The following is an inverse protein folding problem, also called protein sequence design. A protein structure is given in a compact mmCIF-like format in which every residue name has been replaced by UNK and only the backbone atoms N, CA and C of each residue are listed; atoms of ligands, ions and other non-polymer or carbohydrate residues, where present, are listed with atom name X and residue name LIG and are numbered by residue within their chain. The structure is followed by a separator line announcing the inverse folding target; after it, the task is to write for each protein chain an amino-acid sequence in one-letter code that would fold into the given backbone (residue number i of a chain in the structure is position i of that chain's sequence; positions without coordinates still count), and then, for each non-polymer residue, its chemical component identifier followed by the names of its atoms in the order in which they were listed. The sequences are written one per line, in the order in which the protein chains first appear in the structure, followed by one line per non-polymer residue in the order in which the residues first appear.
data_IF_493546514271
#
_entry.id   IF_493546514271
#
_cell.length_a   1.000
_cell.length_b   1.000
_cell.length_c   1.000
_cell.angle_alpha   90.00
_cell.angle_beta   90.00
_cell.angle_gamma   90.00
#
_symmetry.space_group_name_H-M   'P 1'
#
loop_
_entity.id
_entity.type
_entity.pdbx_description
1 polymer ?
#
# COMPACT_ATOMS: atom_id res chain seq x y z
N UNK A 1 -18.43 6.86 -10.37
CA UNK A 1 -18.38 5.61 -9.54
C UNK A 1 -16.95 5.08 -9.78
N UNK A 2 -16.39 5.10 -8.82
CA UNK A 2 -14.67 4.78 -8.39
C UNK A 2 -14.54 3.50 -9.39
N UNK A 3 -13.75 3.16 -10.73
CA UNK A 3 -13.64 2.26 -11.09
C UNK A 3 -12.85 1.02 -10.36
N UNK A 4 -13.35 0.02 -9.10
CA UNK A 4 -12.73 -0.40 -7.98
C UNK A 4 -12.28 -1.97 -9.42
N UNK A 5 -11.05 -1.92 -9.37
CA UNK A 5 -10.35 -3.26 -9.57
C UNK A 5 -9.67 -3.99 -8.48
N UNK A 6 -10.72 -4.53 -7.91
CA UNK A 6 -10.33 -5.47 -6.33
C UNK A 6 -9.05 -6.70 -7.07
N UNK A 7 -8.87 -7.10 -8.24
CA UNK A 7 -7.70 -7.77 -8.79
C UNK A 7 -6.39 -7.22 -8.83
N UNK A 8 -6.68 -5.91 -8.95
CA UNK A 8 -5.28 -5.65 -8.70
C UNK A 8 -4.41 -5.35 -7.64
N UNK A 9 -3.00 -5.91 -7.44
CA UNK A 9 -2.15 -5.34 -6.19
C UNK A 9 -2.29 -4.15 -5.76
N UNK A 10 -1.78 -3.93 -4.74
CA UNK A 10 -1.94 -2.69 -4.12
C UNK A 10 -0.65 -2.59 -3.52
N UNK A 11 0.07 -1.59 -3.39
CA UNK A 11 1.23 -1.41 -2.97
C UNK A 11 1.51 -0.31 -1.88
N UNK A 12 1.97 -0.55 -0.47
CA UNK A 12 2.19 0.82 -0.10
C UNK A 12 3.82 1.99 -0.26
N UNK A 13 3.71 2.34 -0.37
CA UNK A 13 4.80 2.98 -0.89
C UNK A 13 5.28 4.40 0.17
N UNK A 14 6.23 4.93 0.96
CA UNK A 14 6.93 5.93 1.45
C UNK A 14 7.08 6.82 0.68
N UNK A 15 6.51 7.64 -0.35
CA UNK A 15 7.21 8.76 -1.38
C UNK A 15 5.85 9.45 -1.63
N UNK A 16 6.48 10.40 -2.22
CA UNK A 16 5.03 11.38 -2.65
C UNK A 16 4.59 11.03 -3.88
N UNK A 17 3.32 10.71 -3.73
CA UNK A 17 2.34 10.56 -4.87
C UNK A 17 1.83 11.34 -5.72
N UNK A 18 2.12 11.69 -7.42
CA UNK A 18 2.04 12.59 -7.80
C UNK A 18 1.78 12.21 -9.39
N UNK A 19 0.84 12.65 -10.38
CA UNK A 19 1.18 12.22 -11.46
C UNK A 19 2.70 12.52 -12.44
N UNK A 20 2.99 12.07 -13.40
CA UNK A 20 4.09 12.18 -13.86
C UNK A 20 5.85 11.94 -12.81
N UNK A 21 5.49 11.44 -11.95
CA UNK A 21 6.70 11.15 -11.05
C UNK A 21 7.15 10.01 -10.94
N UNK A 22 8.51 9.79 -10.95
CA UNK A 22 8.55 8.04 -10.40
C UNK A 22 9.31 7.86 -9.05
N UNK A 23 8.69 6.86 -8.69
CA UNK A 23 9.25 6.38 -7.19
C UNK A 23 10.14 5.34 -7.21
N UNK A 24 10.82 5.35 -6.56
CA UNK A 24 11.71 4.28 -6.63
C UNK A 24 11.82 3.25 -5.64
N UNK A 25 11.92 1.92 -5.90
CA UNK A 25 11.30 1.18 -5.34
C UNK A 25 12.46 0.31 -4.32
N UNK A 26 12.42 -0.26 -3.29
CA UNK A 26 12.76 -0.26 -2.05
C UNK A 26 13.39 -1.74 -2.75
N UNK A 27 14.11 -2.97 -2.19
CA UNK A 27 14.07 -4.01 -2.24
C UNK A 27 13.36 -5.11 -1.83
N UNK A 28 12.81 -4.97 -1.05
CA UNK A 28 11.60 -5.97 -0.47
C UNK A 28 10.88 -5.67 -1.16
N UNK A 29 9.90 -4.38 -1.77
CA UNK A 29 8.88 -3.98 -2.64
C UNK A 29 9.50 -4.66 -4.06
N UNK A 30 10.97 -4.61 -4.79
CA UNK A 30 10.73 -5.24 -5.55
C UNK A 30 10.87 -6.66 -5.54
N UNK A 31 11.24 -7.32 -4.64
CA UNK A 31 11.23 -8.57 -4.42
C UNK A 31 9.53 -9.02 -4.87
N UNK A 32 8.72 -8.76 -3.82
CA UNK A 32 7.50 -8.83 -3.58
C UNK A 32 6.67 -8.85 -5.09
N UNK A 33 6.76 -7.31 -5.45
CA UNK A 33 6.18 -7.67 -7.25
C UNK A 33 6.44 -8.76 -8.29
N UNK A 34 8.17 -8.82 -8.07
CA UNK A 34 9.27 -9.38 -9.17
C UNK A 34 8.67 -10.78 -8.96
N UNK A 35 9.06 -11.17 -7.98
CA UNK A 35 9.37 -12.95 -7.39
C UNK A 35 7.84 -13.47 -6.86
N UNK A 36 7.36 -12.33 -5.88
CA UNK A 36 6.47 -13.08 -5.20
C UNK A 36 4.93 -12.94 -6.14
N UNK A 37 4.54 -11.95 -6.77
CA UNK A 37 3.14 -11.55 -7.49
C UNK A 37 3.44 -11.89 -8.81
N UNK A 38 4.85 -12.31 -9.31
CA UNK A 38 5.24 -12.59 -10.95
C UNK A 38 4.93 -11.54 -11.77
N UNK A 39 5.26 -10.19 -11.27
CA UNK A 39 4.46 -8.91 -11.95
C UNK A 39 6.08 -8.53 -12.77
N UNK A 40 5.78 -7.81 -14.04
CA UNK A 40 7.18 -7.27 -14.77
C UNK A 40 6.84 -5.90 -15.43
N UNK A 41 8.19 -5.23 -16.06
CA UNK A 41 8.31 -4.02 -16.67
C UNK A 41 6.61 -3.95 -17.53
N UNK A 42 5.62 -2.74 -17.32
CA UNK A 42 4.98 -2.23 -18.27
C UNK A 42 3.66 -3.05 -17.64
N UNK A 43 3.41 -4.04 -16.37
CA UNK A 43 2.17 -4.02 -15.81
C UNK A 43 2.03 -3.19 -14.74
N UNK A 44 0.80 -3.10 -14.67
CA UNK A 44 0.35 -1.84 -13.73
C UNK A 44 -0.41 -2.88 -12.62
N UNK A 45 -0.40 -1.77 -11.01
CA UNK A 45 -0.39 -1.77 -9.53
C UNK A 45 -1.21 -0.84 -9.37
N UNK A 46 -1.64 -0.49 -8.11
CA UNK A 46 -2.20 0.54 -7.48
C UNK A 46 -1.12 1.06 -6.26
N UNK A 47 -0.71 2.13 -6.10
CA UNK A 47 -0.04 2.27 -5.43
C UNK A 47 -0.42 3.48 -4.12
N UNK A 48 -0.53 3.59 -3.01
CA UNK A 48 -0.98 3.90 -1.62
C UNK A 48 0.52 4.63 -1.28
N UNK A 49 -0.37 5.65 -0.38
CA UNK A 49 1.36 6.23 0.69
C UNK A 49 0.35 6.70 2.18
N UNK A 50 -0.98 6.09 1.74
CA UNK A 50 -2.08 7.13 3.61
C UNK A 50 -1.92 8.29 3.31
N UNK A 51 -1.81 9.33 2.58
CA UNK A 51 -1.92 10.58 2.61
C UNK A 51 -2.35 11.57 1.32
N UNK A 52 -2.14 10.77 0.11
CA UNK A 52 -2.20 11.33 -1.15
C UNK A 52 -2.98 10.59 -2.22
N UNK A 53 -3.79 9.78 -1.19
CA UNK A 53 -4.31 8.90 -2.15
C UNK A 53 -4.16 7.28 -2.59
N UNK A 54 -4.94 6.93 -3.43
CA UNK A 54 -4.45 5.87 -4.79
C UNK A 54 -4.47 5.95 -5.75
N UNK A 55 -3.03 5.71 -6.43
CA UNK A 55 -2.91 6.16 -8.03
C UNK A 55 -2.77 4.67 -8.33
N UNK A 56 -3.06 4.91 -9.74
CA UNK A 56 -2.29 3.56 -10.60
C UNK A 56 -0.80 3.84 -11.01
N UNK A 57 0.05 2.96 -11.02
CA UNK A 57 1.36 2.96 -11.56
C UNK A 57 1.92 1.97 -12.09
N UNK A 58 2.54 2.09 -13.14
CA UNK A 58 3.26 1.49 -13.88
C UNK A 58 4.28 0.91 -13.26
N UNK A 59 4.63 -0.16 -13.66
CA UNK A 59 6.29 -0.75 -13.07
C UNK A 59 7.24 -0.52 -14.27
N UNK A 60 8.21 -0.05 -13.76
CA UNK A 60 9.46 -0.18 -14.69
C UNK A 60 10.51 -0.86 -13.89
N UNK A 61 11.62 -0.87 -14.85
CA UNK A 61 12.47 -1.64 -14.41
C UNK A 61 13.51 -2.99 -15.25
N UNK A 62 14.42 -2.98 -15.47
CA UNK A 62 15.21 -3.94 -15.99
C UNK A 62 14.90 -5.69 -16.07
N UNK A 63 15.88 -5.75 -15.45
CA UNK A 63 15.98 -7.23 -14.68
C UNK A 63 14.72 -7.59 -13.71
N UNK A 64 14.62 -6.60 -13.21
CA UNK A 64 13.72 -6.57 -11.75
C UNK A 64 12.59 -5.55 -11.95
N UNK A 65 11.49 -5.26 -11.17
CA UNK A 65 11.13 -4.19 -10.99
C UNK A 65 11.99 -3.48 -10.14
N UNK A 66 12.10 -2.37 -10.34
CA UNK A 66 13.10 -1.38 -9.40
C UNK A 66 12.53 0.43 -9.29
N UNK A 67 11.36 0.61 -10.38
CA UNK A 67 10.66 1.96 -10.21
C UNK A 67 9.19 1.84 -10.66
N UNK A 68 8.79 2.58 -10.37
CA UNK A 68 7.01 3.09 -10.43
C UNK A 68 6.95 4.47 -11.01
N UNK A 69 6.05 4.15 -12.19
CA UNK A 69 5.88 5.66 -13.04
C UNK A 69 4.56 6.17 -12.46
N UNK A 70 4.00 7.20 -11.90
CA UNK A 70 2.61 7.28 -11.25
C UNK A 70 2.01 8.07 -12.30
N UNK A 71 0.90 7.37 -12.74
CA UNK A 71 -0.14 7.73 -14.03
C UNK A 71 -1.23 8.69 -13.64
N UNK A 72 -2.39 8.09 -12.99
CA UNK A 72 -3.37 8.83 -12.30
C UNK A 72 -4.34 8.21 -10.68
N UNK A 73 -4.34 9.42 -10.10
CA UNK A 73 -5.19 9.28 -8.99
C UNK A 73 -6.49 8.09 -9.25
N UNK A 74 -7.05 6.94 -8.72
CA UNK A 74 -7.89 6.22 -8.81
C UNK A 74 -8.61 6.45 -7.73
N UNK A 75 -8.13 6.82 -6.35
CA UNK A 75 -9.19 7.16 -5.32
C UNK A 75 -8.57 8.29 -4.69
N UNK A 76 -9.24 9.37 -4.30
CA UNK A 76 -8.87 10.13 -3.41
C UNK A 76 -8.51 9.46 -1.93
N UNK A 77 -7.47 10.64 -0.92
CA UNK A 77 -7.56 10.42 -0.17
C UNK A 77 -8.71 9.94 0.99
N UNK A 78 -9.31 9.27 1.82
CA UNK A 78 -10.40 9.19 2.43
C UNK A 78 -9.81 9.58 4.16
N UNK A 79 -11.10 10.69 4.87
CA UNK A 79 -10.88 10.23 6.37
C UNK A 79 -10.88 9.73 6.87
N UNK A 80 -9.84 8.78 8.10
CA UNK A 80 -9.88 7.92 8.83
C UNK A 80 -11.13 8.95 9.95
N UNK A 81 -10.97 7.15 10.39
CA UNK A 81 -12.22 7.54 11.55
C UNK A 81 -11.40 7.77 12.70
N UNK A 82 -12.25 7.94 13.60
CA UNK A 82 -11.40 8.34 14.89
C UNK A 82 -11.75 7.45 16.38
N UNK A 83 -11.10 6.30 15.60
CA UNK A 83 -11.63 4.84 16.39
C UNK A 83 -9.69 4.71 17.00
N UNK A 84 -9.97 4.76 18.06
CA UNK A 84 -8.62 4.41 19.11
C UNK A 84 -8.74 3.44 19.81
N UNK A 85 -7.66 2.07 19.09
CA UNK A 85 -7.72 0.61 20.21
C UNK A 85 -7.01 0.80 21.12
N UNK A 86 -7.51 1.20 22.19
CA UNK A 86 -6.79 0.69 23.64
C UNK A 86 -6.42 -1.03 23.63
N UNK A 87 -5.55 -1.34 24.04
CA UNK A 87 -5.25 -2.62 24.45
C UNK A 87 -3.80 -2.79 25.16
N UNK A 88 -4.19 -4.36 26.07
CA UNK A 88 -3.35 -4.51 27.11
C UNK A 88 -2.21 -5.27 26.36
N UNK A 89 -1.00 -4.81 26.40
CA UNK A 89 0.01 -6.07 25.77
C UNK A 89 -0.31 -7.35 25.71
N UNK A 90 0.23 -7.92 24.65
CA UNK A 90 -0.13 -9.42 24.11
C UNK A 90 1.22 -10.34 23.94
N UNK A 91 1.34 -11.31 23.81
CA UNK A 91 1.91 -12.13 23.06
C UNK A 91 2.50 -12.23 21.89
N UNK A 92 3.25 -12.13 21.17
CA UNK A 92 3.69 -11.40 19.86
C UNK A 92 2.35 -12.49 19.27
N UNK A 93 2.22 -13.01 19.09
CA UNK A 93 1.41 -14.13 17.95
C UNK A 93 -0.13 -13.44 18.30
N UNK A 94 -0.48 -12.93 19.08
CA UNK A 94 -1.56 -12.73 19.57
C UNK A 94 -1.76 -11.31 18.85
N UNK A 95 -0.40 -10.27 19.23
CA UNK A 95 -0.63 -9.01 18.67
C UNK A 95 -0.71 -8.45 17.50
N UNK A 96 0.11 -10.04 16.51
CA UNK A 96 -0.06 -9.91 14.97
C UNK A 96 -1.51 -9.57 14.60
N UNK A 97 -2.19 -10.65 15.56
CA UNK A 97 -3.74 -11.06 14.73
C UNK A 97 -4.37 -10.02 15.40
N UNK A 98 -4.48 -9.09 16.54
CA UNK A 98 -5.10 -8.26 17.02
C UNK A 98 -4.51 -6.80 15.80
N UNK A 99 -3.87 -6.73 16.02
CA UNK A 99 -3.61 -5.70 14.92
C UNK A 99 -3.90 -5.90 13.53
N UNK A 100 -3.59 -6.63 13.08
CA UNK A 100 -4.60 -6.79 11.58
C UNK A 100 -5.99 -7.04 12.01
N UNK A 101 -6.34 -7.32 12.78
CA UNK A 101 -8.28 -7.24 12.89
C UNK A 101 -8.52 -5.49 12.96
N UNK A 102 -7.65 -5.00 13.86
CA UNK A 102 -8.09 -3.42 14.05
C UNK A 102 -8.19 -2.82 13.18
N UNK A 103 -6.90 -3.15 12.18
CA UNK A 103 -7.04 -1.94 10.70
C UNK A 103 -7.78 -2.48 10.22
N UNK A 104 -8.38 -3.94 10.19
CA UNK A 104 -9.00 -4.40 9.03
C UNK A 104 -11.16 -3.77 9.25
N UNK A 105 -10.67 -3.19 10.98
CA UNK A 105 -12.16 -2.91 11.33
C UNK A 105 -11.51 -1.21 11.55
N UNK A 106 -10.77 -0.88 10.92
CA UNK A 106 -10.91 0.38 10.24
C UNK A 106 -10.73 1.41 12.06
N UNK A 107 -9.78 0.77 12.57
CA UNK A 107 -9.50 1.67 13.47
C UNK A 107 -8.16 2.33 13.57
N UNK A 108 -7.85 3.56 13.37
CA UNK A 108 -7.08 4.74 13.31
C UNK A 108 -5.53 4.80 13.82
N UNK A 109 -5.83 4.14 15.22
CA UNK A 109 -4.68 4.32 15.83
C UNK A 109 -4.53 3.15 16.95
N UNK A 110 -3.04 2.55 17.30
CA UNK A 110 -3.39 1.39 17.90
C UNK A 110 -2.74 1.89 19.45
N UNK A 111 -3.34 1.88 20.36
CA UNK A 111 -2.61 2.81 21.88
C UNK A 111 -2.38 1.37 22.72
N UNK A 112 -1.17 0.82 22.98
CA UNK A 112 -0.64 -0.19 24.10
C UNK A 112 -0.92 0.61 25.67
N UNK A 113 -1.32 -0.03 26.80
CA UNK A 113 -1.67 0.94 27.97
C UNK A 113 -0.98 -0.19 29.03
#
# INVERSE_FOLDING_TARGET
MPQYDFRQPRLFVDSVLTAGETVQLERGQSNYLGNVLRLAAGDTILAFNGRDGEWQASIAGRKRPDSLSILAQTRQQDRLRDLVYAFAPLKHARLDYMVQKAVEMGASSLQPV
#
